data_IF_660893756202
#
_entry.id   IF_660893756202
#
_cell.length_a   1.000
_cell.length_b   1.000
_cell.length_c   1.000
_cell.angle_alpha   90.00
_cell.angle_beta   90.00
_cell.angle_gamma   90.00
#
_symmetry.space_group_name_H-M   'P 1'
#
loop_
_entity.id
_entity.type
_entity.pdbx_description
1 polymer ?
#
# COMPACT_ATOMS: atom_id res chain seq x y z
N UNK A 1 6.28 20.16 -12.81
CA UNK A 1 6.70 19.39 -12.06
C UNK A 1 5.50 18.03 -11.33
N UNK A 2 4.50 16.99 -11.73
CA UNK A 2 3.63 16.69 -10.28
C UNK A 2 4.37 15.56 -9.77
N UNK A 3 3.71 16.17 -8.47
CA UNK A 3 3.49 15.68 -7.45
C UNK A 3 3.10 14.44 -7.08
N UNK A 4 3.24 13.25 -6.99
CA UNK A 4 1.99 12.42 -6.97
C UNK A 4 1.77 11.83 -5.41
N UNK A 5 2.45 12.51 -4.11
CA UNK A 5 2.31 12.31 -3.07
C UNK A 5 0.86 13.34 -2.75
N UNK A 6 1.32 14.78 -3.21
CA UNK A 6 0.51 15.71 -3.27
C UNK A 6 -1.12 15.33 -3.35
N UNK A 7 -1.07 14.69 -4.71
CA UNK A 7 -2.10 14.16 -5.06
C UNK A 7 -3.12 12.72 -3.73
N UNK A 8 -2.43 12.03 -3.47
CA UNK A 8 -2.66 10.84 -3.14
C UNK A 8 -3.06 11.52 -1.10
N UNK A 9 -2.83 12.40 -1.08
CA UNK A 9 -3.01 12.84 0.80
C UNK A 9 -3.79 14.15 -0.09
N UNK A 10 -4.66 14.27 -1.22
CA UNK A 10 -4.90 15.66 -0.63
C UNK A 10 -6.88 15.28 -0.51
N UNK A 11 -6.51 16.36 0.82
CA UNK A 11 -7.86 15.58 1.68
C UNK A 11 -9.34 16.29 0.97
N UNK A 12 -9.31 16.96 0.09
CA UNK A 12 -10.50 17.44 -1.06
C UNK A 12 -10.90 15.95 -2.10
N UNK A 13 -10.10 15.40 -2.25
CA UNK A 13 -9.90 13.93 -2.95
C UNK A 13 -9.99 13.02 -2.38
N UNK A 14 -9.46 12.37 -0.83
CA UNK A 14 -9.39 11.51 -0.04
C UNK A 14 -10.11 11.59 1.11
N UNK A 15 -10.82 11.40 1.62
CA UNK A 15 -11.36 11.61 2.95
C UNK A 15 -10.60 11.02 4.06
N UNK A 16 -9.91 11.95 5.16
CA UNK A 16 -9.03 11.33 6.27
C UNK A 16 -7.80 10.72 5.41
N UNK A 17 -7.33 11.92 4.33
CA UNK A 17 -6.04 11.22 3.93
C UNK A 17 -4.73 10.78 4.21
N UNK A 18 -4.44 10.92 5.40
CA UNK A 18 -3.36 10.51 6.20
C UNK A 18 -3.95 9.03 6.94
N UNK A 19 -4.96 8.61 7.35
CA UNK A 19 -5.58 7.46 7.46
C UNK A 19 -5.08 6.16 6.81
N UNK A 20 -4.83 5.00 7.12
CA UNK A 20 -4.44 3.52 6.41
C UNK A 20 -6.24 3.44 6.76
N UNK A 21 -6.91 3.37 5.59
CA UNK A 21 -8.44 3.43 5.52
C UNK A 21 -8.53 2.27 4.23
N UNK A 22 -8.33 1.01 3.71
CA UNK A 22 -8.86 0.16 2.83
C UNK A 22 -9.87 0.56 2.10
N UNK A 23 -10.85 0.45 3.24
CA UNK A 23 -12.43 0.39 2.96
C UNK A 23 -12.92 1.42 1.91
N UNK A 24 -12.35 3.23 1.79
CA UNK A 24 -12.49 3.63 1.43
C UNK A 24 -12.55 3.10 -0.32
N UNK A 25 -11.92 2.37 -1.11
CA UNK A 25 -12.09 2.23 -2.16
C UNK A 25 -13.40 0.76 -2.45
N UNK A 26 -13.85 0.92 -1.45
CA UNK A 26 -15.62 -0.07 -1.57
C UNK A 26 -16.83 1.10 -2.05
N UNK A 27 -16.69 2.03 -1.55
CA UNK A 27 -17.98 3.08 -1.94
C UNK A 27 -17.60 3.69 -3.28
N UNK A 28 -18.87 2.31 -3.97
CA UNK A 28 -18.79 2.75 -5.51
C UNK A 28 -19.15 4.18 -6.28
N UNK A 29 -19.97 5.04 -5.27
CA UNK A 29 -20.50 6.50 -5.47
C UNK A 29 -19.00 7.00 -6.06
N UNK A 30 -17.98 6.97 -5.51
CA UNK A 30 -16.62 7.52 -5.34
C UNK A 30 -15.61 6.88 -5.71
N UNK A 31 -15.82 5.56 -6.61
CA UNK A 31 -14.43 4.72 -6.91
C UNK A 31 -14.44 5.22 -8.21
N UNK A 32 -14.96 5.41 -9.30
CA UNK A 32 -14.44 6.52 -10.45
C UNK A 32 -13.67 7.41 -10.28
N UNK A 33 -13.96 8.46 -9.51
CA UNK A 33 -13.48 9.59 -9.00
C UNK A 33 -11.62 8.80 -7.94
N UNK A 34 -11.89 8.44 -7.37
CA UNK A 34 -10.97 7.87 -6.47
C UNK A 34 -9.67 7.11 -7.14
N UNK A 35 -10.36 6.01 -8.26
CA UNK A 35 -9.23 5.37 -9.36
C UNK A 35 -9.01 6.68 -10.39
N UNK A 36 -9.09 7.51 -11.04
CA UNK A 36 -8.87 8.41 -11.75
C UNK A 36 -8.03 9.46 -11.57
N UNK A 37 -7.65 9.61 -10.05
CA UNK A 37 -6.83 10.38 -9.20
C UNK A 37 -5.94 9.30 -8.64
N UNK A 38 -6.02 8.30 -8.66
CA UNK A 38 -4.73 7.08 -7.62
C UNK A 38 -3.86 6.89 -8.76
N UNK A 39 -2.29 7.39 -8.61
CA UNK A 39 -1.54 7.75 -9.28
C UNK A 39 -0.11 7.04 -8.62
N UNK A 40 0.03 5.89 -8.16
CA UNK A 40 1.16 5.44 -7.32
C UNK A 40 2.33 5.13 -8.60
N UNK A 41 1.77 4.96 -9.93
CA UNK A 41 2.66 4.34 -11.09
C UNK A 41 2.78 5.50 -11.65
N UNK A 42 2.70 6.94 -11.68
CA UNK A 42 2.37 7.92 -12.52
C UNK A 42 1.48 8.14 -13.14
N UNK A 43 1.67 8.38 -14.48
CA UNK A 43 0.46 8.56 -16.01
C UNK A 43 1.23 8.92 -16.91
N UNK A 44 0.14 8.98 -17.62
CA UNK A 44 0.80 9.44 -19.47
C UNK A 44 1.37 8.48 -20.05
N UNK A 45 2.32 9.10 -21.10
CA UNK A 45 3.40 8.45 -21.85
C UNK A 45 4.70 7.85 -21.05
N UNK A 46 4.95 8.80 -19.66
CA UNK A 46 5.45 7.48 -18.94
C UNK A 46 5.16 6.89 -18.10
N UNK A 47 3.90 6.42 -18.04
CA UNK A 47 3.27 5.13 -16.95
C UNK A 47 4.16 4.30 -16.47
N UNK A 48 4.42 3.68 -15.68
CA UNK A 48 5.44 2.88 -15.39
C UNK A 48 4.97 1.94 -15.89
N UNK A 49 5.81 1.33 -16.93
CA UNK A 49 6.05 0.01 -17.77
C UNK A 49 5.77 -1.23 -16.54
N UNK A 50 6.33 -0.75 -15.19
CA UNK A 50 5.89 -2.35 -14.63
C UNK A 50 4.61 -2.70 -14.30
N UNK A 51 3.79 -1.27 -13.80
CA UNK A 51 2.73 -0.74 -13.20
C UNK A 51 1.93 -2.56 -13.02
N UNK A 52 1.53 -3.25 -14.07
CA UNK A 52 0.46 -4.41 -13.80
C UNK A 52 1.31 -5.51 -13.40
N UNK A 53 2.56 -5.60 -13.10
CA UNK A 53 3.71 -6.94 -12.93
C UNK A 53 3.84 -6.62 -11.27
N UNK A 54 4.15 -4.96 -11.19
CA UNK A 54 4.07 -4.62 -9.58
C UNK A 54 2.83 -4.97 -8.94
N UNK A 55 1.45 -5.02 -9.82
CA UNK A 55 0.34 -5.06 -9.20
C UNK A 55 0.20 -6.69 -8.83
N UNK A 56 0.35 -7.44 -9.56
CA UNK A 56 0.27 -8.98 -9.72
C UNK A 56 1.35 -9.55 -8.21
N UNK A 57 2.35 -9.06 -8.74
CA UNK A 57 3.57 -9.01 -7.51
C UNK A 57 3.00 -8.78 -6.05
N UNK A 58 2.20 -7.37 -5.68
CA UNK A 58 2.17 -7.30 -4.59
C UNK A 58 1.16 -7.88 -4.04
N UNK A 59 0.02 -8.32 -4.87
CA UNK A 59 -1.42 -9.30 -4.71
C UNK A 59 -0.82 -10.92 -4.64
N UNK A 60 0.02 -10.92 -5.13
CA UNK A 60 0.68 -12.82 -4.79
C UNK A 60 1.48 -12.55 -3.35
N UNK A 61 1.72 -11.51 -3.11
CA UNK A 61 2.70 -11.29 -1.87
C UNK A 61 1.72 -11.66 -0.67
N UNK A 62 0.67 -10.49 -1.18
CA UNK A 62 -0.17 -10.05 0.30
C UNK A 62 -0.95 -11.18 0.70
N UNK A 63 -1.14 -12.31 -0.37
CA UNK A 63 -2.20 -13.07 -0.36
C UNK A 63 -1.27 -14.36 0.41
N UNK A 64 0.12 -14.56 0.17
CA UNK A 64 1.13 -15.44 0.51
C UNK A 64 1.24 -14.80 2.01
N UNK A 65 1.34 -13.96 2.93
CA UNK A 65 1.81 -13.31 3.74
C UNK A 65 0.90 -13.73 4.72
N UNK A 66 -0.95 -13.24 4.18
CA UNK A 66 -1.99 -13.30 5.40
C UNK A 66 -2.15 -14.79 5.46
N UNK A 67 -2.53 -15.56 4.24
CA UNK A 67 -3.18 -16.77 4.33
C UNK A 67 -2.22 -17.85 5.01
N UNK A 68 -0.84 -17.54 4.75
CA UNK A 68 0.20 -18.88 5.00
C UNK A 68 1.02 -18.23 6.44
N UNK A 69 0.82 -16.99 6.53
CA UNK A 69 1.41 -16.48 7.92
C UNK A 69 0.81 -15.95 9.15
N UNK A 70 1.27 -15.76 9.56
CA UNK A 70 1.05 -14.28 10.97
C UNK A 70 2.35 -13.67 11.48
N UNK A 71 2.43 -12.62 11.78
CA UNK A 71 3.55 -11.92 12.32
C UNK A 71 2.96 -10.89 13.82
N UNK A 72 3.98 -10.47 14.21
CA UNK A 72 3.81 -9.55 15.36
C UNK A 72 5.38 -8.85 15.31
N UNK A 73 5.06 -7.57 15.53
CA UNK A 73 5.98 -6.69 16.29
C UNK A 73 6.93 -7.04 17.16
N UNK A 74 8.06 -6.99 16.98
CA UNK A 74 9.22 -7.40 17.77
C UNK A 74 10.34 -5.94 18.21
N UNK A 75 10.58 -5.28 17.21
CA UNK A 75 11.03 -4.25 17.53
C UNK A 75 10.30 -3.17 16.56
N UNK A 76 9.64 -2.18 16.64
CA UNK A 76 9.06 -1.07 15.40
C UNK A 76 10.04 -0.22 15.18
N UNK A 77 9.97 0.22 13.88
CA UNK A 77 10.91 0.92 13.63
C UNK A 77 10.83 2.31 13.46
N UNK A 78 11.76 3.17 13.47
CA UNK A 78 12.17 4.56 13.35
C UNK A 78 11.48 5.04 12.00
N UNK A 79 9.94 5.15 11.88
CA UNK A 79 9.58 5.38 9.78
C UNK A 79 10.11 7.15 9.55
N UNK A 80 10.74 7.13 8.71
CA UNK A 80 11.00 8.23 7.66
C UNK A 80 10.24 8.34 6.45
N UNK A 81 10.27 9.50 6.10
CA UNK A 81 9.15 10.04 4.80
C UNK A 81 9.93 10.59 3.82
N UNK A 82 11.01 10.36 3.41
CA UNK A 82 12.01 11.37 2.84
C UNK A 82 11.95 11.18 1.12
N UNK A 83 11.08 11.71 0.19
CA UNK A 83 10.55 11.38 -0.61
C UNK A 83 10.12 9.76 -0.98
N UNK A 84 11.05 8.68 -0.10
CA UNK A 84 10.46 7.34 0.04
C UNK A 84 9.91 7.06 1.31
N UNK A 85 9.64 6.09 1.35
CA UNK A 85 9.26 5.45 3.27
C UNK A 85 10.46 4.59 3.55
N UNK A 86 11.59 5.19 4.21
CA UNK A 86 12.53 4.85 4.78
C UNK A 86 12.50 3.98 6.28
N UNK A 87 13.09 2.91 6.47
CA UNK A 87 13.45 2.72 7.76
C UNK A 87 14.41 2.34 8.09
N UNK A 88 15.58 3.97 8.99
CA UNK A 88 17.11 3.92 8.98
C UNK A 88 17.62 3.05 9.96
N UNK A 89 16.73 2.78 10.69
CA UNK A 89 16.88 1.20 11.84
C UNK A 89 16.04 0.44 12.00
N UNK A 90 16.09 -0.06 10.81
CA UNK A 90 14.85 -1.01 10.58
C UNK A 90 13.65 -1.23 10.97
N UNK A 91 12.87 -2.01 10.55
CA UNK A 91 11.46 -2.46 11.20
C UNK A 91 11.44 -3.75 11.43
N UNK A 92 11.63 -4.05 12.59
CA UNK A 92 11.65 -5.57 12.96
C UNK A 92 10.16 -5.97 13.41
N UNK A 93 10.15 -7.56 12.89
CA UNK A 93 9.03 -8.29 13.01
C UNK A 93 9.53 -9.89 12.89
N UNK A 94 8.48 -10.63 13.78
CA UNK A 94 8.87 -12.14 13.80
C UNK A 94 7.42 -12.54 12.88
N UNK A 95 8.00 -13.70 11.67
CA UNK A 95 6.73 -13.82 11.13
C UNK A 95 6.69 -15.72 11.81
N UNK A 96 5.52 -15.98 11.62
CA UNK A 96 5.56 -17.24 12.23
C UNK A 96 4.17 -18.26 11.40
N UNK A 97 4.90 -19.08 10.46
CA UNK A 97 4.05 -19.95 9.83
C UNK A 97 2.50 -20.61 10.59
N UNK A 98 1.85 -19.93 9.73
CA UNK A 98 0.03 -20.18 10.08
C UNK A 98 0.24 -22.20 10.15
N UNK A 99 -0.51 -22.59 11.26
CA UNK A 99 -0.69 -23.92 11.19
C UNK A 99 -1.48 -24.81 10.10
N UNK A 100 -1.19 -25.25 9.14
CA UNK A 100 -2.60 -25.96 8.04
C UNK A 100 -3.33 -26.64 9.24
N UNK A 101 -4.77 -25.84 9.20
CA UNK A 101 -5.72 -26.47 10.06
C UNK A 101 -6.21 -27.52 8.89
N UNK A 102 -5.17 -28.53 9.80
CA UNK A 102 -5.62 -30.08 9.46
C UNK A 102 -7.64 -30.34 9.26
N UNK A 103 -8.27 -30.19 8.11
CA UNK A 103 -9.49 -30.24 8.03
C UNK A 103 -9.42 -31.94 7.03
#
# INVERSE_FOLDING_TARGET
MISPISVNLNPELYEDPLAFNPWRWQDESKKSTLLKNFMPFGGGLRLCVGAEFSRIQIALFLHTLVTKYRWKEIKGGEVQRISEIVFPKGYHIQIIPREESIN
#
